data_IF_586108234334
#
_entry.id   IF_586108234334
#
_cell.length_a   1.000
_cell.length_b   1.000
_cell.length_c   1.000
_cell.angle_alpha   90.00
_cell.angle_beta   90.00
_cell.angle_gamma   90.00
#
_symmetry.space_group_name_H-M   'P 1'
#
loop_
_entity.id
_entity.type
_entity.pdbx_description
1 polymer ?
#
# COMPACT_ATOMS: atom_id res chain seq x y z
N UNK A 1 62.10 -14.74 -0.61
CA UNK A 1 61.20 -15.31 0.18
C UNK A 1 59.51 -14.61 -0.19
N UNK A 2 58.51 -15.27 -0.89
CA UNK A 2 57.26 -14.70 -1.32
C UNK A 2 56.03 -15.39 -0.25
N UNK A 3 55.37 -14.47 0.00
CA UNK A 3 53.47 -15.18 0.56
C UNK A 3 52.78 -15.37 -0.59
N UNK A 4 51.65 -16.46 -0.38
CA UNK A 4 50.94 -16.40 -1.41
C UNK A 4 49.58 -15.40 -1.20
N UNK A 5 49.59 -15.57 -2.71
CA UNK A 5 47.90 -15.32 -2.60
C UNK A 5 46.56 -15.55 -2.22
N UNK A 6 45.33 -15.33 -3.08
CA UNK A 6 44.05 -15.83 -2.96
C UNK A 6 43.17 -14.35 -3.19
N UNK A 7 41.70 -14.89 -3.97
CA UNK A 7 41.53 -13.82 -5.25
C UNK A 7 40.13 -13.29 -5.05
N UNK A 8 39.80 -13.27 -6.21
CA UNK A 8 38.43 -11.41 -5.55
C UNK A 8 37.38 -11.72 -5.87
N UNK A 9 36.60 -10.69 -5.21
CA UNK A 9 35.16 -10.77 -5.14
C UNK A 9 34.21 -10.06 -6.32
N UNK A 10 33.57 -10.53 -6.78
CA UNK A 10 33.10 -9.91 -8.09
C UNK A 10 31.87 -8.40 -8.14
N UNK A 11 32.13 -7.50 -8.97
CA UNK A 11 31.11 -6.44 -9.25
C UNK A 11 29.89 -6.99 -9.81
N UNK A 12 28.71 -6.61 -8.83
CA UNK A 12 27.38 -6.87 -9.12
C UNK A 12 26.37 -5.12 -9.20
N UNK A 13 26.46 -4.92 -9.71
CA UNK A 13 24.90 -3.42 -10.01
C UNK A 13 25.02 -3.59 -11.60
N UNK A 14 23.24 -3.39 -12.21
CA UNK A 14 22.31 -2.91 -11.15
C UNK A 14 20.86 -3.19 -11.59
N UNK A 15 19.56 -2.95 -11.11
CA UNK A 15 18.12 -3.28 -11.73
C UNK A 15 17.07 -2.55 -11.07
N UNK A 16 16.41 -2.26 -12.31
CA UNK A 16 15.80 -1.31 -11.71
C UNK A 16 14.10 -1.23 -11.77
N UNK A 17 13.51 -0.56 -11.00
CA UNK A 17 12.26 0.06 -11.19
C UNK A 17 11.27 -0.07 -9.70
N UNK A 18 10.43 0.68 -9.17
CA UNK A 18 9.93 1.89 -8.57
C UNK A 18 9.41 2.31 -7.94
N UNK A 19 9.31 3.18 -7.52
CA UNK A 19 7.92 3.85 -6.42
C UNK A 19 8.99 4.98 -5.50
N UNK A 20 8.94 6.07 -6.29
CA UNK A 20 8.94 7.31 -5.59
C UNK A 20 7.53 7.74 -5.37
N UNK A 21 7.68 8.58 -3.57
CA UNK A 21 6.90 9.29 -3.59
C UNK A 21 6.08 9.17 -2.24
N UNK A 22 7.08 9.19 -0.92
CA UNK A 22 6.59 9.20 0.08
C UNK A 22 6.99 10.41 0.65
N UNK A 23 6.24 11.59 0.86
CA UNK A 23 6.54 12.64 1.05
C UNK A 23 7.03 12.92 1.93
N UNK A 24 8.53 13.35 2.54
CA UNK A 24 9.53 13.71 3.35
C UNK A 24 8.77 14.75 4.83
N UNK A 25 7.94 14.49 5.41
CA UNK A 25 6.98 14.85 6.46
C UNK A 25 8.83 15.61 7.14
N UNK A 26 9.01 17.31 6.94
CA UNK A 26 9.59 17.71 7.70
C UNK A 26 9.72 17.80 8.81
N UNK A 27 10.51 16.75 9.95
CA UNK A 27 11.03 17.80 11.47
C UNK A 27 11.87 18.66 11.22
N UNK A 28 11.67 19.47 11.48
CA UNK A 28 13.37 20.60 11.16
C UNK A 28 13.64 20.67 12.53
N UNK A 29 14.92 19.40 12.46
CA UNK A 29 15.62 19.69 13.59
C UNK A 29 16.61 20.94 13.24
N UNK A 30 16.55 22.34 14.03
CA UNK A 30 17.56 23.44 13.96
C UNK A 30 19.31 22.65 14.18
N UNK A 31 19.56 23.13 13.17
CA UNK A 31 21.24 22.77 12.69
C UNK A 31 22.04 23.15 14.08
N UNK A 32 22.69 22.10 14.69
CA UNK A 32 23.76 22.33 15.32
C UNK A 32 24.60 21.44 14.95
N UNK A 33 25.69 22.08 14.36
CA UNK A 33 26.40 21.90 13.31
C UNK A 33 28.12 21.01 14.51
N UNK A 34 27.41 19.44 14.55
CA UNK A 34 28.29 18.68 15.84
C UNK A 34 28.17 17.51 15.48
N UNK A 35 28.81 16.63 14.04
CA UNK A 35 29.02 15.44 13.67
C UNK A 35 30.02 14.76 14.93
N UNK A 36 29.19 13.61 15.75
CA UNK A 36 29.40 12.83 17.31
C UNK A 36 30.35 12.29 16.68
N UNK A 37 31.60 12.40 15.69
CA UNK A 37 32.22 11.31 15.21
C UNK A 37 33.86 12.58 15.08
N UNK A 38 33.36 13.34 15.09
CA UNK A 38 34.82 14.79 15.39
C UNK A 38 36.06 15.03 16.28
N UNK A 39 35.73 13.71 16.67
CA UNK A 39 37.09 13.58 17.85
C UNK A 39 38.42 13.18 17.20
N UNK A 40 38.65 12.35 16.02
CA UNK A 40 39.31 11.52 15.99
C UNK A 40 40.79 11.99 14.97
N UNK A 41 40.55 13.21 14.04
CA UNK A 41 41.12 14.15 13.65
C UNK A 41 42.27 14.86 14.13
N UNK A 42 42.31 15.45 15.41
CA UNK A 42 42.44 16.41 16.31
C UNK A 42 44.00 15.92 16.90
N UNK A 43 44.85 16.03 15.52
CA UNK A 43 46.70 15.99 15.46
C UNK A 43 47.67 15.06 16.81
N UNK A 44 47.94 14.04 16.20
CA UNK A 44 49.11 13.39 16.76
C UNK A 44 50.50 14.06 16.59
N UNK A 45 51.11 14.77 17.49
CA UNK A 45 52.39 15.39 17.93
C UNK A 45 52.80 16.61 17.38
N UNK A 46 53.43 17.34 17.87
CA UNK A 46 55.05 17.04 18.61
C UNK A 46 55.34 18.12 20.13
N UNK A 47 56.03 17.14 21.00
CA UNK A 47 56.84 17.91 21.78
C UNK A 47 57.09 19.15 21.96
N UNK A 48 56.87 19.67 23.24
CA UNK A 48 58.31 20.78 23.41
C UNK A 48 59.37 19.94 24.19
N UNK A 49 60.63 19.80 24.05
CA UNK A 49 61.47 19.19 24.76
C UNK A 49 61.81 21.21 24.81
N UNK A 50 62.41 21.55 26.41
CA UNK A 50 62.66 22.89 27.16
C UNK A 50 63.87 23.39 26.72
N UNK A 51 64.02 24.18 25.50
CA UNK A 51 65.27 24.93 24.91
C UNK A 51 65.13 25.60 26.57
N UNK A 52 66.56 25.66 27.05
CA UNK A 52 67.42 26.08 28.54
C UNK A 52 68.01 27.50 27.45
N UNK A 53 67.51 28.71 27.62
CA UNK A 53 67.44 29.73 26.91
C UNK A 53 67.93 30.61 28.54
N UNK A 54 69.30 30.70 28.63
CA UNK A 54 70.17 31.13 29.43
C UNK A 54 69.98 32.96 29.05
N UNK A 55 69.12 33.59 29.23
CA UNK A 55 69.09 35.40 29.42
C UNK A 55 68.52 36.09 30.80
N UNK A 56 69.42 36.95 31.10
CA UNK A 56 69.73 37.29 32.23
C UNK A 56 68.35 38.40 33.06
N UNK A 57 67.68 37.77 34.22
CA UNK A 57 66.72 38.09 34.88
C UNK A 57 66.40 39.49 35.47
N UNK A 58 65.19 39.71 35.38
CA UNK A 58 64.20 40.95 36.00
C UNK A 58 63.93 40.12 37.58
N UNK A 59 64.90 40.82 38.11
CA UNK A 59 64.40 40.57 39.89
C UNK A 59 62.87 40.68 40.08
N UNK A 60 62.15 39.52 40.26
CA UNK A 60 61.25 39.19 40.95
C UNK A 60 60.66 38.04 41.95
N UNK A 61 60.90 38.26 43.31
CA UNK A 61 60.88 37.54 44.71
C UNK A 61 59.41 36.79 44.63
N UNK A 62 59.40 35.82 43.08
CA UNK A 62 58.23 35.04 43.28
C UNK A 62 58.80 33.44 43.92
N UNK A 63 59.01 32.96 44.50
CA UNK A 63 59.57 31.67 44.77
C UNK A 63 58.52 30.37 43.85
N UNK A 64 59.65 29.88 42.83
CA UNK A 64 59.40 29.01 42.00
C UNK A 64 58.23 27.84 42.24
N UNK A 65 57.94 27.42 43.28
CA UNK A 65 57.16 26.05 44.19
C UNK A 65 56.06 27.09 43.92
N UNK A 66 55.46 28.28 43.79
CA UNK A 66 54.40 29.13 43.92
C UNK A 66 53.60 28.19 42.25
N UNK A 67 54.56 29.14 41.62
CA UNK A 67 53.88 28.85 40.00
C UNK A 67 53.20 27.35 39.67
N UNK A 68 54.81 26.62 39.84
CA UNK A 68 54.10 25.11 39.54
C UNK A 68 52.79 24.71 40.36
N UNK A 69 52.48 25.02 41.79
CA UNK A 69 51.54 24.81 41.91
C UNK A 69 49.97 25.00 42.05
N UNK A 70 50.40 26.20 41.44
CA UNK A 70 49.12 27.26 40.15
C UNK A 70 48.86 26.59 39.11
N UNK A 71 49.64 25.74 38.58
CA UNK A 71 49.67 25.20 37.00
C UNK A 71 48.69 24.19 37.50
N UNK A 72 49.56 22.87 38.69
CA UNK A 72 48.82 21.77 39.11
C UNK A 72 47.29 22.00 40.02
N UNK A 73 47.04 22.94 40.18
CA UNK A 73 45.60 23.31 40.60
C UNK A 73 44.83 23.39 39.21
N UNK A 74 45.24 24.21 38.51
CA UNK A 74 44.26 24.48 36.99
C UNK A 74 43.81 23.31 36.24
N UNK A 75 45.16 22.12 36.33
CA UNK A 75 44.88 20.86 35.31
C UNK A 75 44.67 20.28 36.20
N UNK A 76 44.15 20.06 37.68
CA UNK A 76 43.35 19.72 38.23
C UNK A 76 41.66 19.68 38.25
N UNK A 77 41.60 21.16 37.76
CA UNK A 77 40.09 21.62 37.81
C UNK A 77 39.73 21.87 36.76
N UNK A 78 40.60 21.69 35.57
CA UNK A 78 40.04 21.18 33.91
C UNK A 78 40.16 20.13 33.74
N UNK A 79 40.66 18.85 34.77
CA UNK A 79 40.43 17.29 34.70
C UNK A 79 39.18 17.22 35.63
N UNK A 80 38.76 18.01 36.73
CA UNK A 80 37.53 17.87 36.78
C UNK A 80 36.17 18.07 35.94
N UNK A 81 36.38 19.25 35.47
CA UNK A 81 35.36 19.63 34.28
C UNK A 81 34.93 18.58 32.93
N UNK A 82 36.22 18.07 32.57
CA UNK A 82 36.47 17.14 31.84
C UNK A 82 35.87 15.43 32.25
N UNK A 83 35.60 15.43 33.33
CA UNK A 83 35.16 14.59 34.36
C UNK A 83 33.16 14.60 34.34
N UNK A 84 32.95 15.90 34.84
CA UNK A 84 31.53 15.97 34.54
C UNK A 84 31.07 16.55 32.56
N UNK A 85 31.89 16.74 32.17
CA UNK A 85 31.38 16.64 31.02
C UNK A 85 31.15 14.89 30.23
N UNK A 86 32.25 14.31 30.65
CA UNK A 86 32.23 12.48 30.69
C UNK A 86 30.71 11.74 31.21
N UNK A 87 30.80 12.72 32.62
CA UNK A 87 29.21 11.95 33.21
C UNK A 87 27.95 12.24 32.51
N UNK A 88 28.05 13.61 32.27
CA UNK A 88 26.99 14.38 31.49
C UNK A 88 26.52 13.51 29.91
N UNK A 89 27.84 13.22 29.31
CA UNK A 89 27.78 12.43 27.67
C UNK A 89 27.55 11.43 28.18
N UNK A 90 27.68 10.69 28.79
CA UNK A 90 27.39 9.05 29.56
C UNK A 90 25.96 9.08 29.75
N UNK A 91 25.34 10.02 30.25
CA UNK A 91 24.12 10.16 30.83
C UNK A 91 23.06 10.04 29.71
N UNK A 92 23.37 11.37 28.43
CA UNK A 92 22.59 11.18 27.72
C UNK A 92 22.44 9.85 26.80
N UNK A 93 24.01 9.43 26.08
CA UNK A 93 23.94 8.01 25.79
C UNK A 93 22.84 7.17 26.87
N UNK A 94 22.89 7.10 27.87
CA UNK A 94 22.27 6.09 28.78
C UNK A 94 20.35 6.08 28.21
N UNK A 95 20.44 7.40 28.30
CA UNK A 95 18.60 7.92 27.99
C UNK A 95 18.49 7.80 26.64
N UNK A 96 19.72 8.12 25.76
CA UNK A 96 19.26 7.57 23.90
C UNK A 96 19.12 5.86 23.98
N UNK A 97 19.95 5.09 25.06
CA UNK A 97 19.83 3.61 24.83
C UNK A 97 18.74 3.29 25.56
N UNK A 98 18.10 3.74 26.28
CA UNK A 98 16.79 3.54 27.52
C UNK A 98 15.59 3.78 26.32
N UNK A 99 15.88 5.03 25.39
CA UNK A 99 14.67 5.41 24.76
C UNK A 99 14.26 4.53 23.33
N UNK A 100 15.36 4.01 22.82
CA UNK A 100 15.46 2.91 21.79
C UNK A 100 15.30 1.66 22.35
N UNK A 101 15.55 1.18 23.51
CA UNK A 101 15.11 -0.47 24.12
C UNK A 101 13.30 0.09 24.75
N UNK A 102 13.17 1.19 24.67
CA UNK A 102 11.32 1.40 24.64
C UNK A 102 10.74 0.99 23.27
N UNK A 103 11.43 2.00 22.52
CA UNK A 103 10.86 2.08 21.00
C UNK A 103 10.77 0.19 20.58
N UNK A 104 12.18 -0.02 20.60
CA UNK A 104 11.91 -1.69 20.07
C UNK A 104 10.76 -2.48 20.70
N UNK A 105 11.08 -2.36 22.24
CA UNK A 105 9.41 -2.77 22.58
C UNK A 105 8.34 -2.64 22.59
N UNK A 106 8.20 -1.83 22.20
CA UNK A 106 6.85 -1.28 21.79
C UNK A 106 6.79 -1.84 20.26
N UNK A 107 7.06 -1.54 19.39
CA UNK A 107 7.27 -2.25 17.82
C UNK A 107 7.20 -3.45 18.06
N UNK A 108 8.11 -4.22 18.81
CA UNK A 108 7.45 -5.84 19.03
C UNK A 108 6.08 -6.01 19.56
N UNK A 109 5.80 -5.56 20.31
CA UNK A 109 4.11 -5.51 20.95
C UNK A 109 3.52 -5.08 20.11
N UNK A 110 3.81 -4.58 18.64
CA UNK A 110 2.66 -3.56 17.94
C UNK A 110 2.74 -4.85 16.56
N UNK A 111 3.94 -5.20 16.34
CA UNK A 111 3.78 -6.83 15.83
C UNK A 111 3.28 -7.76 16.20
N UNK A 112 3.36 -8.25 16.89
CA UNK A 112 2.79 -9.10 17.92
C UNK A 112 1.21 -9.18 17.65
N UNK A 113 0.69 -7.71 18.02
CA UNK A 113 -0.57 -7.16 17.96
C UNK A 113 -1.31 -7.26 16.39
N UNK A 114 -0.33 -6.77 15.24
CA UNK A 114 -0.51 -7.02 14.18
C UNK A 114 -0.70 -8.56 13.72
N UNK A 115 -0.03 -9.16 14.08
CA UNK A 115 0.38 -10.46 13.73
C UNK A 115 -1.20 -11.57 14.61
N UNK A 116 -1.55 -11.08 15.57
CA UNK A 116 -2.88 -11.48 16.27
C UNK A 116 -3.97 -10.87 15.27
N UNK A 117 -3.94 -9.98 15.05
CA UNK A 117 -4.88 -9.45 14.27
C UNK A 117 -4.95 -9.76 13.14
N UNK A 118 -3.84 -10.45 12.04
CA UNK A 118 -3.95 -10.80 10.93
C UNK A 118 -4.55 -12.48 11.11
N UNK A 119 -4.26 -13.02 12.37
CA UNK A 119 -4.60 -14.13 12.14
C UNK A 119 -6.42 -14.19 12.73
N UNK A 120 -6.78 -13.42 13.34
CA UNK A 120 -8.55 -13.27 13.70
C UNK A 120 -8.77 -13.16 12.38
N UNK A 121 -8.38 -11.80 11.52
CA UNK A 121 -8.89 -11.61 9.71
C UNK A 121 -8.89 -13.18 9.17
N UNK A 122 -7.64 -14.02 9.17
CA UNK A 122 -7.98 -15.63 8.13
C UNK A 122 -8.60 -16.19 8.82
N UNK A 123 -9.17 -16.77 10.67
CA UNK A 123 -9.82 -17.51 10.63
C UNK A 123 -11.67 -16.97 9.81
N UNK A 124 -11.67 -15.80 10.29
CA UNK A 124 -13.45 -14.87 9.53
C UNK A 124 -13.50 -15.23 8.12
N UNK A 125 -12.15 -15.11 7.60
CA UNK A 125 -12.28 -15.61 5.90
C UNK A 125 -12.82 -16.79 5.75
N UNK A 126 -11.67 -17.41 6.60
CA UNK A 126 -11.82 -19.25 6.47
C UNK A 126 -13.42 -20.02 7.03
N UNK A 127 -14.01 -19.37 8.10
CA UNK A 127 -15.73 -19.24 8.08
C UNK A 127 -16.28 -19.07 7.19
N UNK A 128 -16.36 -17.77 6.85
CA UNK A 128 -16.95 -17.37 5.19
C UNK A 128 -17.10 -18.25 4.18
N UNK A 129 -15.54 -18.58 3.86
CA UNK A 129 -15.31 -19.38 2.95
C UNK A 129 -15.91 -20.77 2.90
N UNK A 130 -16.11 -21.58 4.15
CA UNK A 130 -16.68 -22.48 4.83
C UNK A 130 -18.21 -22.28 4.45
N UNK A 131 -18.87 -21.43 4.86
CA UNK A 131 -20.09 -20.71 4.36
C UNK A 131 -20.86 -20.57 3.21
N UNK A 132 -19.47 -20.39 2.42
CA UNK A 132 -19.44 -20.15 0.79
C UNK A 132 -20.12 -21.75 0.41
N UNK A 133 -18.83 -22.17 0.48
CA UNK A 133 -18.33 -23.82 0.09
C UNK A 133 -20.38 -24.89 0.76
N UNK A 134 -20.08 -24.47 1.43
CA UNK A 134 -21.25 -25.25 2.05
C UNK A 134 -22.67 -24.92 1.18
N UNK A 135 -23.26 -23.65 1.37
CA UNK A 135 -24.12 -22.86 0.44
C UNK A 135 -24.29 -23.07 -1.55
N UNK A 136 -22.62 -23.38 -1.51
CA UNK A 136 -22.60 -24.09 -3.72
C UNK A 136 -22.72 -25.32 -3.02
N UNK A 137 -21.89 -26.13 -2.35
CA UNK A 137 -23.02 -27.75 -2.04
C UNK A 137 -24.17 -27.86 -2.18
N UNK A 138 -24.96 -27.51 -1.09
CA UNK A 138 -26.15 -26.97 -1.20
C UNK A 138 -27.39 -27.13 -2.42
N UNK A 139 -27.07 -25.94 -3.00
CA UNK A 139 -27.43 -25.02 -4.35
C UNK A 139 -26.92 -26.42 -5.31
N UNK A 140 -25.57 -26.72 -5.66
CA UNK A 140 -25.47 -27.97 -6.56
C UNK A 140 -25.98 -29.33 -6.08
N UNK A 141 -26.18 -29.56 -4.67
CA UNK A 141 -26.98 -30.92 -4.30
C UNK A 141 -28.88 -30.83 -4.94
N UNK A 142 -29.42 -29.58 -4.22
CA UNK A 142 -30.43 -29.29 -4.36
C UNK A 142 -31.01 -28.96 -6.02
N UNK A 143 -29.91 -28.65 -6.54
CA UNK A 143 -30.10 -29.28 -8.19
C UNK A 143 -30.26 -30.27 -8.94
N UNK A 144 -28.77 -31.39 -8.53
CA UNK A 144 -28.68 -32.72 -8.99
C UNK A 144 -30.29 -33.62 -8.25
N UNK A 145 -30.67 -33.24 -6.82
CA UNK A 145 -31.47 -33.55 -6.25
C UNK A 145 -32.61 -33.42 -6.66
N UNK A 146 -33.02 -32.41 -7.19
CA UNK A 146 -34.13 -32.01 -8.00
C UNK A 146 -34.20 -32.97 -9.35
N UNK A 147 -33.30 -33.03 -9.92
CA UNK A 147 -33.10 -34.18 -11.30
C UNK A 147 -33.57 -35.52 -11.46
N UNK A 148 -32.53 -36.06 -9.73
CA UNK A 148 -32.79 -37.53 -9.55
C UNK A 148 -33.96 -37.63 -8.61
N UNK A 149 -34.59 -36.92 -7.83
CA UNK A 149 -35.79 -37.41 -7.55
C UNK A 149 -36.77 -37.58 -8.40
N UNK A 150 -36.80 -36.56 -9.29
CA UNK A 150 -37.91 -36.98 -10.62
C UNK A 150 -38.33 -38.54 -10.74
N UNK A 151 -37.66 -39.39 -10.87
CA UNK A 151 -37.96 -40.85 -10.76
C UNK A 151 -38.33 -41.43 -9.71
N UNK A 152 -38.32 -41.06 -8.20
CA UNK A 152 -39.40 -40.96 -7.17
C UNK A 152 -40.92 -40.65 -7.47
N UNK A 153 -41.22 -39.17 -7.85
CA UNK A 153 -42.66 -38.59 -8.61
C UNK A 153 -43.21 -39.66 -9.15
N UNK A 154 -44.42 -39.54 -8.43
CA UNK A 154 -45.41 -40.75 -9.33
C UNK A 154 -45.46 -40.29 -10.51
N UNK A 155 -45.65 -40.46 -11.92
CA UNK A 155 -46.24 -40.26 -13.11
C UNK A 155 -47.35 -39.14 -13.43
N UNK A 156 -48.74 -39.08 -12.85
CA UNK A 156 -49.51 -38.44 -12.73
C UNK A 156 -48.76 -36.96 -12.07
N UNK A 157 -48.41 -36.84 -11.65
CA UNK A 157 -47.59 -35.32 -11.09
C UNK A 157 -46.17 -35.14 -11.79
N UNK A 158 -45.58 -36.29 -12.18
CA UNK A 158 -45.11 -35.16 -13.81
C UNK A 158 -45.54 -35.04 -14.79
N UNK A 159 -46.62 -35.75 -15.38
CA UNK A 159 -47.43 -35.17 -16.20
C UNK A 159 -47.79 -33.73 -16.30
N UNK A 160 -48.30 -33.93 -15.19
CA UNK A 160 -48.44 -32.01 -14.36
C UNK A 160 -47.68 -31.10 -14.18
N UNK A 161 -46.32 -31.30 -14.00
CA UNK A 161 -45.53 -30.82 -13.71
C UNK A 161 -45.18 -29.99 -15.12
N UNK A 162 -44.71 -31.67 -16.16
CA UNK A 162 -44.60 -31.34 -16.96
C UNK A 162 -45.64 -30.49 -17.99
N UNK A 163 -46.95 -30.13 -17.75
CA UNK A 163 -47.69 -29.40 -18.40
C UNK A 163 -47.66 -27.77 -17.74
N UNK A 164 -47.35 -27.58 -16.50
CA UNK A 164 -47.34 -26.43 -15.98
C UNK A 164 -46.16 -25.47 -16.51
N UNK A 165 -44.61 -25.99 -16.90
CA UNK A 165 -43.70 -26.20 -17.62
C UNK A 165 -43.72 -25.37 -18.93
N UNK A 166 -44.66 -25.94 -19.26
CA UNK A 166 -45.05 -25.49 -20.73
C UNK A 166 -46.04 -24.37 -20.98
N UNK A 167 -46.76 -24.16 -20.15
CA UNK A 167 -47.21 -22.98 -19.85
C UNK A 167 -46.48 -22.02 -19.19
N UNK A 168 -45.85 -22.08 -18.16
CA UNK A 168 -44.90 -21.24 -18.00
C UNK A 168 -43.62 -20.84 -19.07
N UNK A 169 -43.20 -21.83 -19.77
CA UNK A 169 -42.78 -21.61 -20.88
C UNK A 169 -43.34 -20.47 -21.95
N UNK A 170 -44.47 -20.68 -22.26
CA UNK A 170 -45.64 -20.04 -23.01
C UNK A 170 -45.47 -18.32 -22.54
N UNK A 171 -45.76 -18.24 -21.21
CA UNK A 171 -45.72 -16.73 -20.83
C UNK A 171 -44.64 -16.35 -20.52
N UNK A 172 -43.42 -16.73 -20.80
CA UNK A 172 -42.48 -15.91 -21.08
C UNK A 172 -42.13 -15.62 -22.58
N UNK A 173 -42.49 -16.85 -23.21
CA UNK A 173 -42.45 -16.15 -24.70
C UNK A 173 -43.49 -15.54 -24.75
N UNK A 174 -44.45 -14.70 -24.31
CA UNK A 174 -45.11 -13.97 -24.55
C UNK A 174 -45.04 -12.80 -23.78
N UNK A 175 -44.45 -12.94 -22.56
CA UNK A 175 -44.00 -11.31 -22.16
C UNK A 175 -42.67 -11.16 -23.17
N UNK A 176 -41.62 -11.99 -23.69
CA UNK A 176 -41.12 -11.83 -24.56
C UNK A 176 -40.87 -11.15 -25.92
N UNK A 177 -42.20 -11.65 -26.26
CA UNK A 177 -43.16 -10.84 -27.30
C UNK A 177 -43.73 -9.69 -27.16
N UNK A 178 -44.25 -9.49 -26.09
CA UNK A 178 -44.77 -8.10 -26.00
C UNK A 178 -43.46 -6.79 -25.38
N UNK A 179 -42.79 -7.33 -25.46
CA UNK A 179 -40.88 -6.05 -25.20
C UNK A 179 -40.49 -6.32 -26.19
N UNK A 180 -40.66 -7.09 -27.60
CA UNK A 180 -40.35 -7.23 -28.65
C UNK A 180 -41.13 -6.15 -29.56
N UNK A 181 -42.31 -6.14 -28.87
CA UNK A 181 -43.28 -5.49 -30.01
C UNK A 181 -43.48 -3.96 -29.55
N UNK A 182 -42.63 -3.66 -28.28
CA UNK A 182 -42.49 -2.41 -27.97
C UNK A 182 -41.26 -1.95 -28.10
N UNK A 183 -40.35 -2.49 -28.24
CA UNK A 183 -38.96 -2.29 -29.01
C UNK A 183 -38.66 -1.75 -30.23
N UNK A 184 -37.81 -0.57 -30.73
CA UNK A 184 -37.35 -0.38 -31.94
C UNK A 184 -36.65 -1.67 -32.86
N UNK A 185 -37.17 -1.51 -33.99
CA UNK A 185 -37.25 -2.77 -34.82
C UNK A 185 -35.54 -2.26 -35.64
N UNK A 186 -34.46 -1.61 -35.50
CA UNK A 186 -33.88 -1.49 -35.79
C UNK A 186 -32.31 -1.61 -34.56
N UNK A 187 -32.91 -1.09 -33.76
CA UNK A 187 -31.93 -1.19 -32.23
C UNK A 187 -32.15 -2.27 -31.28
N UNK A 188 -33.20 -2.69 -31.34
CA UNK A 188 -33.96 -3.55 -30.41
C UNK A 188 -33.78 -3.43 -28.40
N UNK A 189 -33.49 -2.10 -28.56
CA UNK A 189 -32.77 -1.83 -27.33
C UNK A 189 -33.72 -0.28 -26.59
N UNK A 190 -34.07 0.31 -27.16
CA UNK A 190 -35.29 1.11 -27.04
C UNK A 190 -36.35 1.19 -27.31
N UNK A 191 -37.31 2.13 -26.96
CA UNK A 191 -39.12 1.83 -26.86
C UNK A 191 -39.27 2.39 -28.42
N UNK A 192 -40.26 1.91 -29.32
CA UNK A 192 -40.68 2.82 -30.34
C UNK A 192 -41.57 3.98 -30.04
N UNK A 193 -40.67 5.14 -29.42
CA UNK A 193 -41.37 6.35 -29.37
C UNK A 193 -41.42 6.92 -30.48
N UNK A 194 -41.02 7.24 -31.80
CA UNK A 194 -41.18 8.39 -32.94
C UNK A 194 -41.45 7.71 -33.98
N UNK A 195 -42.36 8.40 -34.86
CA UNK A 195 -43.70 7.76 -35.75
C UNK A 195 -43.02 8.83 -37.14
N UNK A 196 -42.71 8.16 -38.14
CA UNK A 196 -41.71 9.19 -39.57
C UNK A 196 -42.84 9.30 -40.02
N UNK A 197 -43.27 10.90 -39.92
CA UNK A 197 -43.86 11.57 -40.59
C UNK A 197 -43.40 11.60 -42.38
N UNK A 198 -44.26 12.09 -43.21
CA UNK A 198 -45.94 11.83 -43.19
C UNK A 198 -46.63 10.84 -43.19
N UNK A 199 -46.10 9.77 -43.69
CA UNK A 199 -46.81 8.33 -43.76
C UNK A 199 -46.80 7.11 -42.91
N UNK A 200 -46.54 7.43 -42.27
CA UNK A 200 -46.18 6.82 -40.33
C UNK A 200 -46.09 5.06 -40.33
N UNK A 201 -45.62 5.46 -41.84
CA UNK A 201 -45.20 3.49 -42.22
C UNK A 201 -43.66 3.01 -41.34
N UNK A 202 -43.57 3.57 -40.18
CA UNK A 202 -42.31 3.23 -39.50
C UNK A 202 -42.40 3.69 -38.43
N UNK A 203 -42.37 3.23 -37.21
CA UNK A 203 -42.33 3.15 -35.72
C UNK A 203 -41.07 2.74 -35.36
N UNK A 204 -40.18 3.73 -35.28
CA UNK A 204 -38.25 3.79 -34.63
C UNK A 204 -38.21 4.35 -33.13
N UNK A 205 -37.40 4.44 -32.58
CA UNK A 205 -36.58 5.22 -31.34
C UNK A 205 -36.66 6.04 -32.33
N UNK A 206 -36.77 7.37 -31.35
CA UNK A 206 -35.79 8.79 -31.64
C UNK A 206 -34.99 8.77 -32.57
N UNK A 207 -33.83 8.43 -32.20
CA UNK A 207 -32.09 8.03 -32.68
C UNK A 207 -32.12 7.22 -33.98
N UNK A 208 -32.74 6.24 -34.02
CA UNK A 208 -32.93 5.66 -35.42
C UNK A 208 -34.15 6.12 -36.28
N UNK A 209 -34.62 7.17 -36.17
CA UNK A 209 -35.76 7.78 -36.44
C UNK A 209 -35.01 8.79 -37.34
N UNK A 210 -34.05 9.77 -36.52
CA UNK A 210 -33.03 10.84 -37.13
C UNK A 210 -32.42 9.98 -38.31
N UNK A 211 -31.78 8.63 -37.97
CA UNK A 211 -30.94 8.66 -39.26
C UNK A 211 -31.72 7.82 -40.19
N UNK A 212 -32.74 7.68 -40.29
CA UNK A 212 -33.45 6.56 -41.06
C UNK A 212 -33.60 7.41 -42.38
N UNK A 213 -33.26 5.90 -43.53
CA UNK A 213 -34.11 6.12 -44.74
C UNK A 213 -35.33 6.61 -45.09
N UNK A 214 -35.81 7.38 -46.45
CA UNK A 214 -37.00 7.52 -46.97
C UNK A 214 -37.92 6.18 -46.68
N UNK A 215 -39.22 6.52 -46.35
CA UNK A 215 -39.59 5.04 -46.35
C UNK A 215 -40.05 4.06 -47.34
N UNK A 216 -39.72 3.06 -47.55
CA UNK A 216 -39.83 2.39 -48.56
C UNK A 216 -40.99 1.96 -49.28
N UNK A 217 -41.97 1.84 -48.28
CA UNK A 217 -43.50 2.12 -48.47
C UNK A 217 -43.84 3.14 -49.75
N UNK A 218 -43.28 3.82 -49.24
CA UNK A 218 -43.68 5.47 -49.67
C UNK A 218 -43.09 5.79 -51.01
N UNK A 219 -41.60 5.00 -51.00
CA UNK A 219 -40.75 5.09 -52.54
C UNK A 219 -41.42 4.38 -53.38
N UNK A 220 -42.06 3.01 -53.38
CA UNK A 220 -42.92 2.57 -53.92
C UNK A 220 -44.38 2.93 -54.29
N UNK A 221 -45.02 4.22 -54.19
CA UNK A 221 -46.21 3.97 -54.63
C UNK A 221 -45.94 5.57 -55.98
N UNK A 222 -46.60 5.39 -56.71
CA UNK A 222 -46.51 6.68 -57.72
C UNK A 222 -47.50 7.45 -57.20
N UNK A 223 -46.87 9.03 -56.67
CA UNK A 223 -47.73 9.89 -56.45
C UNK A 223 -48.67 10.04 -57.31
N UNK A 224 -49.88 10.96 -56.49
CA UNK A 224 -51.34 11.22 -56.81
C UNK A 224 -50.71 12.41 -57.19
N UNK A 225 -51.08 12.68 -58.28
CA UNK A 225 -51.40 14.40 -58.64
C UNK A 225 -52.47 14.74 -58.28
#
# INVERSE_FOLDING_TARGET
MTPPQQPPALRSEPGALGSSAASYSSLGLNGVPGSIWDFVSGSFSPSPSPILNTGPAPSSSASPNGAELARVRRQLDEAKRKIRQWEESWQQVQQACDAWRREAKEAKERALAADSARDLALQKKEEVEAQFRRLREELEGRGLQRCADLGAVPLPKLHSLQSQLRLDLEAVDGVIFQLRAKQCAVCRERARDAVLQPCQHRVLCEPCAAGAPPCPYCEGQPLPW
#
